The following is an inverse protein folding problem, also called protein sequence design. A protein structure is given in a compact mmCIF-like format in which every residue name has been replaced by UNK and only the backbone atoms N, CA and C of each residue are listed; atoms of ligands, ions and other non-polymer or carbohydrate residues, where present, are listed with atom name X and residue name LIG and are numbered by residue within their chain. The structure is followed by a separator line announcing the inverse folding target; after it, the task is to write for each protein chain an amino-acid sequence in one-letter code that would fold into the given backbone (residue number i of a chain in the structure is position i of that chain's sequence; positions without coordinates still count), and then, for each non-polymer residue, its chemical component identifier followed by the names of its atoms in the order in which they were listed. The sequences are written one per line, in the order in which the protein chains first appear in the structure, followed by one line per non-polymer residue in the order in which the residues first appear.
data_IF_474348408292
#
_entry.id   IF_474348408292
#
_cell.length_a   1.000
_cell.length_b   1.000
_cell.length_c   1.000
_cell.angle_alpha   90.00
_cell.angle_beta   90.00
_cell.angle_gamma   90.00
#
_symmetry.space_group_name_H-M   'P 1'
#
loop_
_entity.id
_entity.type
_entity.pdbx_description
1 polymer ?
#
# COMPACT_ATOMS: atom_id res chain seq x y z
N UNK A 1 26.79 0.49 18.18
CA UNK A 1 25.42 -0.41 18.05
C UNK A 1 24.01 0.39 18.28
N UNK A 2 23.93 1.11 17.13
CA UNK A 2 22.47 1.73 16.75
C UNK A 2 21.32 1.38 16.71
N UNK A 3 20.41 0.92 17.76
CA UNK A 3 19.36 0.11 17.43
C UNK A 3 18.27 0.94 17.05
N UNK A 4 18.23 0.92 15.56
CA UNK A 4 16.99 1.75 14.35
C UNK A 4 15.72 1.36 15.24
N UNK A 5 14.93 2.12 15.45
CA UNK A 5 13.57 2.16 16.22
C UNK A 5 12.60 1.74 15.43
N UNK A 6 11.94 0.71 15.90
CA UNK A 6 10.61 -0.03 15.16
C UNK A 6 10.05 0.70 14.30
N UNK A 7 9.69 0.55 13.04
CA UNK A 7 9.04 1.22 12.01
C UNK A 7 7.41 1.52 12.55
N UNK A 8 7.26 2.91 12.75
CA UNK A 8 5.75 3.04 13.23
C UNK A 8 5.13 2.61 12.70
N UNK A 9 3.72 1.86 12.65
CA UNK A 9 2.80 1.39 11.70
C UNK A 9 2.42 2.79 11.29
N UNK A 10 2.59 3.40 10.28
CA UNK A 10 2.22 4.34 9.31
C UNK A 10 0.70 4.10 9.01
N UNK A 11 -0.28 4.77 9.44
CA UNK A 11 -1.94 4.39 8.92
C UNK A 11 -1.80 5.39 7.40
N UNK A 12 -1.66 4.64 6.84
CA UNK A 12 -2.21 5.11 5.07
C UNK A 12 -3.57 5.15 4.79
N UNK A 13 -3.83 6.08 4.61
CA UNK A 13 -5.27 6.42 4.14
C UNK A 13 -5.38 6.22 2.67
N UNK A 14 -5.99 5.52 2.15
CA UNK A 14 -6.19 5.14 0.68
C UNK A 14 -7.26 5.99 -0.07
N UNK A 15 -6.45 6.48 -1.00
CA UNK A 15 -7.70 7.59 -1.74
C UNK A 15 -8.28 6.77 -2.89
N UNK A 16 -7.57 5.91 -3.75
CA UNK A 16 -8.63 4.93 -4.89
C UNK A 16 -7.93 3.79 -4.46
N UNK A 17 -8.55 2.75 -5.05
CA UNK A 17 -8.41 1.27 -4.97
C UNK A 17 -8.32 1.43 -6.99
N UNK A 18 -7.23 1.34 -7.32
CA UNK A 18 -6.80 1.14 -9.04
C UNK A 18 -6.64 -0.25 -9.24
N UNK A 19 -7.43 -1.00 -9.99
CA UNK A 19 -7.42 -2.22 -9.95
C UNK A 19 -6.84 -3.02 -11.20
N UNK A 20 -6.18 -1.60 -11.70
CA UNK A 20 -5.44 -1.90 -13.24
C UNK A 20 -4.51 -0.45 -13.36
N UNK A 21 -3.76 -0.32 -12.50
CA UNK A 21 -2.24 0.44 -13.20
C UNK A 21 -1.96 -0.28 -14.02
N UNK A 22 -2.55 -0.21 -15.41
CA UNK A 22 -1.73 -1.02 -16.20
C UNK A 22 -2.30 -2.73 -16.17
N UNK A 23 -1.52 -3.82 -15.79
CA UNK A 23 -1.71 -4.96 -15.32
C UNK A 23 -1.59 -5.79 -14.41
N UNK A 24 -1.05 -4.75 -13.23
CA UNK A 24 -0.84 -5.12 -12.30
C UNK A 24 -1.89 -4.46 -11.12
N UNK A 25 -2.42 -5.02 -10.32
CA UNK A 25 -3.07 -4.63 -9.35
C UNK A 25 -2.31 -3.33 -8.00
N UNK A 26 -3.03 -2.01 -8.11
CA UNK A 26 -2.08 -1.00 -7.25
C UNK A 26 -3.51 -0.33 -6.60
N UNK A 27 -3.03 0.74 -5.50
CA UNK A 27 -3.19 0.90 -4.73
C UNK A 27 -2.71 2.85 -4.04
N UNK A 28 -3.26 3.79 -4.37
CA UNK A 28 -2.83 5.21 -4.11
C UNK A 28 -3.12 5.78 -2.70
N UNK A 29 -1.98 5.64 -2.18
CA UNK A 29 -2.24 5.99 -0.89
C UNK A 29 -1.90 7.08 -0.28
N UNK A 30 -2.08 8.09 0.52
CA UNK A 30 -1.66 9.45 1.10
C UNK A 30 -0.99 8.40 2.38
N UNK A 31 0.78 8.85 2.11
CA UNK A 31 1.70 8.41 3.21
C UNK A 31 2.74 8.27 2.56
N UNK A 32 3.80 7.22 3.36
CA UNK A 32 5.45 7.01 3.20
C UNK A 32 5.14 5.27 1.97
N UNK A 33 6.29 5.14 1.27
CA UNK A 33 5.60 4.09 0.78
C UNK A 33 6.21 2.88 1.65
N UNK A 34 5.66 1.88 1.35
CA UNK A 34 5.93 0.81 2.32
C UNK A 34 6.90 0.01 1.47
N UNK A 35 7.63 -1.15 2.26
CA UNK A 35 8.90 -1.91 1.39
C UNK A 35 8.10 -2.89 0.32
N UNK A 36 8.94 -2.93 -0.45
CA UNK A 36 8.67 -4.12 -1.46
C UNK A 36 9.08 -5.52 -0.78
N UNK A 37 8.22 -6.15 -1.35
CA UNK A 37 8.24 -7.64 -0.33
C UNK A 37 7.52 -7.60 0.69
N UNK A 38 7.66 -6.86 1.45
CA UNK A 38 6.28 -6.91 2.70
C UNK A 38 4.67 -6.80 2.21
N UNK A 39 4.22 -7.69 3.23
CA UNK A 39 2.92 -7.47 3.38
C UNK A 39 2.28 -5.71 3.68
N UNK A 40 1.54 -5.59 2.81
CA UNK A 40 0.84 -3.93 3.22
C UNK A 40 -0.61 -3.95 3.21
N UNK A 41 -1.29 -3.56 4.49
CA UNK A 41 -2.94 -3.64 4.49
C UNK A 41 -3.40 -2.19 4.53
N UNK A 42 -4.14 -1.63 3.73
CA UNK A 42 -4.62 -0.47 4.16
C UNK A 42 -6.40 -0.70 3.83
N UNK A 43 -7.07 0.38 4.65
CA UNK A 43 -8.58 0.53 4.78
C UNK A 43 -9.07 1.63 3.98
N UNK A 44 -9.96 1.28 3.05
CA UNK A 44 -10.43 2.31 1.93
C UNK A 44 -11.12 3.10 2.68
N UNK A 45 -11.94 4.25 2.38
CA UNK A 45 -13.10 5.32 2.58
C UNK A 45 -14.04 4.70 3.03
N UNK A 46 -14.44 3.52 1.79
CA UNK A 46 -16.06 2.66 3.02
C UNK A 46 -15.48 1.86 3.93
N UNK A 47 -14.71 1.67 4.30
CA UNK A 47 -14.41 0.92 5.71
C UNK A 47 -13.94 -0.92 5.56
N UNK A 48 -13.46 -1.05 3.89
CA UNK A 48 -12.84 -2.41 3.27
C UNK A 48 -11.40 -2.11 3.52
N UNK A 49 -10.57 -3.32 4.32
CA UNK A 49 -9.76 -3.68 4.29
C UNK A 49 -9.11 -4.09 3.50
N UNK A 50 -7.50 -3.66 2.62
CA UNK A 50 -7.57 -4.28 1.41
C UNK A 50 -5.73 -5.06 1.86
N UNK A 51 -5.23 -6.11 1.75
CA UNK A 51 -3.82 -6.32 1.93
C UNK A 51 -3.39 -7.00 0.89
N UNK A 52 -2.24 -7.20 0.22
CA UNK A 52 -1.35 -7.76 -0.99
C UNK A 52 -0.36 -7.48 -0.52
N UNK A 53 1.29 -8.26 -1.17
CA UNK A 53 2.32 -8.40 -1.32
C UNK A 53 2.94 -7.09 -1.92
N UNK A 54 3.88 -6.08 -1.34
CA UNK A 54 4.30 -5.43 -2.28
C UNK A 54 5.39 -5.56 -3.04
N UNK A 55 4.66 -5.86 -4.39
CA UNK A 55 5.94 -5.61 -5.59
C UNK A 55 6.79 -4.46 -6.26
N UNK A 56 6.09 -3.21 -5.71
CA UNK A 56 6.69 -1.47 -6.23
C UNK A 56 5.99 -0.48 -5.55
N UNK A 57 6.56 0.54 -5.50
CA UNK A 57 6.22 1.50 -5.21
C UNK A 57 6.55 2.93 -6.20
N UNK A 58 5.68 3.54 -6.47
CA UNK A 58 5.57 4.96 -7.46
C UNK A 58 4.99 6.04 -7.04
N UNK A 59 5.76 6.79 -6.75
CA UNK A 59 5.08 7.99 -6.31
C UNK A 59 4.27 9.18 -7.89
N UNK A 60 2.99 9.59 -7.33
CA UNK A 60 2.65 10.35 -8.40
C UNK A 60 1.58 11.00 -7.88
N UNK A 61 1.42 12.30 -8.94
CA UNK A 61 0.78 13.28 -8.06
C UNK A 61 0.40 13.96 -6.52
N UNK A 62 2.09 13.69 -6.18
CA UNK A 62 1.95 13.91 -4.39
C UNK A 62 1.72 12.89 -3.52
N UNK A 63 1.27 11.59 -4.09
CA UNK A 63 0.81 10.06 -3.37
C UNK A 63 1.82 9.11 -3.68
N UNK A 64 1.51 7.77 -3.35
CA UNK A 64 2.33 6.66 -2.65
C UNK A 64 1.29 5.72 -4.09
N UNK A 65 1.82 5.67 -5.11
CA UNK A 65 1.34 4.07 -5.65
C UNK A 65 1.80 2.96 -5.23
N UNK A 66 1.33 2.25 -4.28
CA UNK A 66 1.37 1.10 -4.50
C UNK A 66 1.07 -0.08 -4.96
N UNK A 67 1.74 -0.89 -5.81
CA UNK A 67 2.09 -2.11 -6.81
C UNK A 67 1.72 -3.28 -5.98
N UNK A 68 1.08 -4.41 -6.33
CA UNK A 68 0.57 -5.78 -5.64
C UNK A 68 1.35 -6.77 -6.81
N UNK A 69 2.12 -8.10 -5.99
CA UNK A 69 2.33 -8.80 -6.78
C UNK A 69 1.57 -9.88 -7.34
N UNK A 70 0.77 -10.23 -6.35
CA UNK A 70 -0.16 -11.87 -6.43
C UNK A 70 -1.75 -11.32 -6.55
N UNK A 71 -2.03 -9.73 -6.42
CA UNK A 71 -3.68 -9.34 -6.43
C UNK A 71 -3.33 -8.33 -4.83
N UNK A 72 -4.55 -8.13 -4.79
CA UNK A 72 -5.17 -7.16 -3.34
C UNK A 72 -6.60 -8.12 -2.61
N UNK A 73 -6.72 -8.64 -1.26
CA UNK A 73 -7.75 -9.26 -1.00
C UNK A 73 -8.31 -8.43 -0.09
N UNK A 74 -9.51 -8.44 0.13
CA UNK A 74 -10.52 -7.87 1.07
C UNK A 74 -10.17 -8.93 2.35
N UNK A 75 -9.96 -8.31 3.54
CA UNK A 75 -9.86 -8.58 4.90
C UNK A 75 -10.45 -8.11 5.92
N UNK A 76 -11.74 -9.02 6.19
CA UNK A 76 -13.07 -8.35 7.17
C UNK A 76 -12.70 -8.17 8.29
#
# INVERSE_FOLDING_TARGET
MKRKAPAKPMRAEIVTLATSYGSTPGMLIDGDAPTKGDKFSATLANGITYSGTVAGTEERDGKTLVMFRDGIEAVK
#
